data_IF_730057011553
#
_entry.id   IF_730057011553
#
_cell.length_a   1.000
_cell.length_b   1.000
_cell.length_c   1.000
_cell.angle_alpha   90.00
_cell.angle_beta   90.00
_cell.angle_gamma   90.00
#
_symmetry.space_group_name_H-M   'P 1'
#
loop_
_entity.id
_entity.type
_entity.pdbx_description
1 polymer ?
#
# COMPACT_ATOMS: atom_id res chain seq x y z
N UNK A 1 -25.14 8.22 13.16
CA UNK A 1 -24.93 6.63 13.40
C UNK A 1 -23.63 6.50 13.40
N UNK A 2 -22.58 6.41 14.01
CA UNK A 2 -21.13 6.52 14.82
C UNK A 2 -20.58 4.78 14.09
N UNK A 3 -19.84 4.56 12.73
CA UNK A 3 -20.00 3.46 12.24
C UNK A 3 -18.67 2.90 13.18
N UNK A 4 -18.76 2.10 14.02
CA UNK A 4 -17.83 1.42 14.13
C UNK A 4 -16.52 0.89 13.02
N UNK A 5 -15.12 1.59 12.76
CA UNK A 5 -14.31 1.00 12.53
C UNK A 5 -13.96 -0.06 13.68
N UNK A 6 -13.58 -1.17 13.50
CA UNK A 6 -12.73 -2.12 14.10
C UNK A 6 -11.59 -2.06 14.08
N UNK A 7 -10.92 -1.69 14.82
CA UNK A 7 -9.22 -1.79 14.89
C UNK A 7 -8.78 -3.08 14.81
N UNK A 8 -7.76 -3.21 13.76
CA UNK A 8 -6.79 -4.39 13.78
C UNK A 8 -5.50 -3.98 14.52
N UNK A 9 -4.83 -4.94 15.23
CA UNK A 9 -3.74 -4.77 16.02
C UNK A 9 -3.04 -4.55 15.28
N UNK A 10 -2.21 -3.66 14.66
CA UNK A 10 -0.86 -3.47 14.39
C UNK A 10 -0.10 -4.31 15.91
N UNK A 11 0.48 -5.43 15.92
CA UNK A 11 1.87 -6.00 16.08
C UNK A 11 3.51 -5.44 16.12
N UNK A 12 3.96 -4.50 16.29
CA UNK A 12 4.86 -4.00 15.90
C UNK A 12 6.19 -4.50 17.20
N UNK A 13 6.97 -5.60 15.98
CA UNK A 13 7.80 -6.36 16.79
C UNK A 13 9.10 -5.70 16.24
N UNK A 14 9.35 -4.72 17.12
CA UNK A 14 10.41 -3.73 17.34
C UNK A 14 12.03 -4.81 17.91
N UNK A 15 12.96 -5.32 16.85
CA UNK A 15 14.26 -5.94 17.53
C UNK A 15 14.71 -4.54 16.91
N UNK A 16 15.44 -4.24 18.49
CA UNK A 16 16.98 -3.24 18.56
C UNK A 16 17.95 -4.58 18.26
N UNK A 17 18.82 -3.96 16.84
CA UNK A 17 20.30 -4.57 16.71
C UNK A 17 21.38 -3.36 16.71
N UNK A 18 22.01 -3.04 18.06
CA UNK A 18 23.55 -2.17 17.61
C UNK A 18 24.47 -3.02 17.49
N UNK A 19 25.09 -1.66 16.97
CA UNK A 19 26.60 -2.20 16.65
C UNK A 19 27.28 -0.62 16.12
N UNK A 20 28.65 -0.98 16.84
CA UNK A 20 29.44 0.43 16.59
C UNK A 20 30.10 0.65 15.58
N UNK A 21 30.80 2.02 15.58
CA UNK A 21 32.33 2.67 15.63
C UNK A 21 32.92 2.59 14.21
N UNK A 22 33.22 3.89 14.27
CA UNK A 22 34.48 3.75 13.09
C UNK A 22 35.08 5.05 12.86
N UNK A 23 36.11 5.85 13.30
CA UNK A 23 36.30 7.20 12.95
C UNK A 23 37.54 6.96 12.02
N UNK A 24 37.94 7.49 10.90
CA UNK A 24 39.02 7.84 9.84
C UNK A 24 39.01 8.92 9.13
N UNK A 25 39.97 10.15 9.38
CA UNK A 25 40.57 11.17 8.78
C UNK A 25 41.15 11.26 7.66
N UNK A 26 40.71 12.23 6.38
CA UNK A 26 41.58 13.30 5.95
C UNK A 26 42.54 13.04 4.73
N UNK A 27 42.11 13.24 3.28
CA UNK A 27 43.04 14.25 2.86
C UNK A 27 42.72 14.70 1.21
N UNK A 28 42.58 16.12 1.52
CA UNK A 28 42.24 16.88 -0.47
C UNK A 28 42.88 16.86 -1.05
N UNK A 29 41.99 16.64 -2.54
CA UNK A 29 42.37 17.82 -3.64
C UNK A 29 41.28 18.20 -4.70
N UNK A 30 40.51 18.72 -5.23
CA UNK A 30 40.22 19.99 -5.59
C UNK A 30 39.65 19.46 -7.40
N UNK A 31 39.05 20.54 -7.94
CA UNK A 31 37.88 21.47 -7.82
C UNK A 31 37.16 21.77 -9.19
N UNK A 32 36.54 22.82 -8.54
CA UNK A 32 35.32 23.76 -9.46
C UNK A 32 34.24 23.14 -9.82
N UNK A 33 32.96 23.42 -9.66
CA UNK A 33 32.46 24.47 -9.06
C UNK A 33 30.92 25.03 -9.11
N UNK A 34 30.57 25.57 -8.21
CA UNK A 34 29.17 26.44 -8.23
C UNK A 34 27.59 25.57 -8.04
N UNK A 35 27.01 25.65 -7.30
CA UNK A 35 26.25 26.13 -6.40
C UNK A 35 25.29 25.83 -6.21
N UNK A 36 24.88 25.98 -4.84
CA UNK A 36 23.59 25.90 -4.36
C UNK A 36 22.63 24.76 -4.05
N UNK A 37 22.53 24.29 -2.79
CA UNK A 37 21.16 23.75 -1.86
C UNK A 37 21.30 21.88 -1.98
N UNK A 38 22.25 21.90 -0.81
CA UNK A 38 21.72 20.00 0.03
C UNK A 38 20.28 20.25 0.40
N UNK A 39 19.60 19.21 -0.58
CA UNK A 39 18.21 18.81 -0.78
C UNK A 39 19.14 17.02 -0.96
N UNK A 40 18.49 16.19 -0.01
CA UNK A 40 18.73 15.10 -0.09
C UNK A 40 18.45 14.15 -1.94
N UNK A 41 19.13 14.38 -2.68
CA UNK A 41 18.90 14.27 -4.19
C UNK A 41 18.52 12.36 -4.25
N UNK A 42 16.97 12.51 -4.18
CA UNK A 42 16.84 10.80 -4.75
C UNK A 42 17.75 10.60 -6.01
N UNK A 43 17.93 9.18 -6.44
CA UNK A 43 18.29 8.49 -8.03
C UNK A 43 17.26 9.09 -8.75
N UNK A 44 17.45 9.12 -9.95
CA UNK A 44 16.58 9.63 -11.03
C UNK A 44 15.69 8.55 -11.05
N UNK A 45 14.23 8.68 -11.18
CA UNK A 45 12.97 7.90 -11.60
C UNK A 45 12.68 7.80 -9.92
N UNK A 46 13.29 7.95 -8.76
CA UNK A 46 12.09 8.09 -7.37
C UNK A 46 11.65 9.28 -7.24
N UNK A 47 10.56 8.99 -6.46
CA UNK A 47 9.93 10.49 -5.74
C UNK A 47 9.47 10.08 -4.50
N UNK A 48 8.93 11.57 -3.78
CA UNK A 48 8.29 11.50 -2.53
C UNK A 48 7.48 12.84 -2.68
N UNK A 49 7.31 13.04 -1.42
CA UNK A 49 6.57 14.30 -1.03
C UNK A 49 7.24 15.16 -1.03
N UNK A 50 8.95 15.57 -0.97
CA UNK A 50 9.84 16.35 -1.22
C UNK A 50 10.56 16.83 -2.40
N UNK A 51 10.44 15.31 -3.20
CA UNK A 51 11.35 15.04 -4.54
C UNK A 51 10.20 14.56 -5.69
N UNK A 52 9.51 15.74 -6.82
CA UNK A 52 8.80 15.44 -7.42
C UNK A 52 9.08 14.93 -8.55
N UNK A 53 8.36 14.19 -9.16
CA UNK A 53 8.83 13.57 -10.70
C UNK A 53 8.66 14.90 -11.93
N UNK A 54 9.23 14.46 -12.50
CA UNK A 54 9.30 15.55 -13.82
C UNK A 54 8.10 15.98 -14.35
N UNK A 55 8.40 17.02 -15.26
CA UNK A 55 7.01 17.07 -15.84
C UNK A 55 6.48 16.03 -16.94
N UNK A 56 5.02 15.53 -16.74
CA UNK A 56 4.63 14.42 -17.32
C UNK A 56 4.39 13.09 -16.79
N UNK A 57 5.33 13.12 -15.77
CA UNK A 57 5.21 11.96 -14.78
C UNK A 57 4.33 12.03 -13.32
N UNK A 58 3.86 10.84 -12.77
CA UNK A 58 2.85 10.96 -12.02
C UNK A 58 3.95 10.13 -10.82
N UNK A 59 4.48 10.32 -9.36
CA UNK A 59 4.66 9.47 -8.34
C UNK A 59 4.08 8.52 -7.78
N UNK A 60 3.80 7.08 -8.50
CA UNK A 60 3.56 5.99 -7.86
C UNK A 60 3.72 5.13 -7.06
N UNK A 61 3.54 5.57 -5.82
CA UNK A 61 4.93 4.47 -4.56
C UNK A 61 5.84 4.81 -4.28
N UNK A 62 5.80 5.84 -4.81
CA UNK A 62 7.78 6.50 -4.79
C UNK A 62 8.79 6.46 -5.68
N UNK A 63 8.10 5.81 -6.88
CA UNK A 63 8.63 5.95 -8.46
C UNK A 63 7.72 6.22 -9.47
N UNK A 64 8.42 7.57 -10.24
CA UNK A 64 7.87 8.37 -11.09
C UNK A 64 7.37 7.27 -12.45
N UNK A 65 6.37 7.40 -12.94
CA UNK A 65 5.76 6.88 -14.17
C UNK A 65 5.10 7.61 -15.21
N UNK A 66 5.72 7.36 -16.56
CA UNK A 66 5.56 8.31 -17.59
C UNK A 66 3.67 8.44 -17.92
N UNK A 67 3.51 9.70 -18.19
CA UNK A 67 2.41 9.26 -18.49
C UNK A 67 1.97 8.54 -20.26
N UNK A 68 0.60 8.29 -20.81
CA UNK A 68 0.48 7.31 -21.97
C UNK A 68 -0.53 7.26 -22.12
N UNK A 69 -1.02 7.06 -23.91
CA UNK A 69 -1.89 6.86 -24.52
C UNK A 69 -2.07 5.36 -24.97
N UNK A 70 -1.28 4.81 -24.73
CA UNK A 70 -1.24 3.30 -25.21
C UNK A 70 0.20 2.75 -25.08
N UNK A 71 0.62 1.48 -25.08
CA UNK A 71 1.55 0.30 -24.46
C UNK A 71 2.48 0.99 -25.44
N UNK A 72 2.74 1.70 -26.21
CA UNK A 72 3.83 2.16 -27.35
C UNK A 72 5.00 3.23 -26.27
N UNK A 73 3.78 3.80 -25.41
CA UNK A 73 4.53 5.04 -24.62
C UNK A 73 5.20 4.55 -23.77
N UNK A 74 5.33 2.96 -23.16
CA UNK A 74 5.64 2.66 -22.01
C UNK A 74 7.08 1.77 -22.32
N UNK A 75 8.25 1.50 -21.46
CA UNK A 75 9.12 0.03 -21.37
C UNK A 75 8.20 -1.26 -21.71
N UNK A 76 9.42 -2.19 -22.20
CA UNK A 76 8.66 -3.53 -22.59
C UNK A 76 8.07 -4.16 -20.73
N UNK A 77 9.01 -3.71 -19.41
CA UNK A 77 8.28 -4.57 -18.64
C UNK A 77 6.86 -3.53 -18.12
N UNK A 78 6.48 -2.93 -18.66
CA UNK A 78 5.34 -1.60 -18.36
C UNK A 78 4.26 -1.74 -19.01
N UNK A 79 3.16 -1.50 -18.82
CA UNK A 79 2.00 -1.39 -19.67
C UNK A 79 1.02 -0.12 -19.72
N UNK A 80 0.10 0.11 -20.66
CA UNK A 80 0.00 2.28 -20.36
C UNK A 80 -1.86 1.44 -19.92
N UNK A 81 -1.80 1.68 -18.64
CA UNK A 81 -3.08 1.33 -17.77
C UNK A 81 -4.48 2.07 -18.25
N UNK A 82 -4.97 2.00 -19.32
CA UNK A 82 -6.08 2.96 -19.93
C UNK A 82 -7.51 2.13 -19.62
N UNK A 83 -7.48 1.10 -18.54
CA UNK A 83 -8.80 1.37 -17.72
C UNK A 83 -9.30 1.51 -16.75
N UNK A 84 -7.58 2.90 -16.24
CA UNK A 84 -7.73 3.31 -15.35
C UNK A 84 -9.05 4.40 -14.98
N UNK A 85 -8.89 5.58 -14.00
CA UNK A 85 -9.87 6.37 -13.63
C UNK A 85 -9.55 7.58 -14.50
N UNK A 86 -9.76 7.42 -15.78
CA UNK A 86 -10.06 8.73 -16.99
C UNK A 86 -8.48 8.89 -17.08
N UNK A 87 -8.51 9.67 -18.41
CA UNK A 87 -6.66 10.73 -18.47
C UNK A 87 -6.38 11.51 -17.43
N UNK A 88 -4.98 11.68 -16.88
CA UNK A 88 -3.98 10.77 -17.77
C UNK A 88 -4.15 9.75 -17.58
N UNK A 89 -3.23 8.62 -18.26
CA UNK A 89 -2.83 7.50 -18.09
C UNK A 89 -1.80 7.35 -17.63
N UNK A 90 -1.21 6.50 -16.90
CA UNK A 90 0.47 6.37 -16.40
C UNK A 90 0.85 5.03 -16.98
N UNK A 91 2.36 5.00 -17.27
CA UNK A 91 2.96 2.88 -17.63
C UNK A 91 3.44 2.79 -15.91
N UNK A 92 2.27 1.71 -15.72
CA UNK A 92 2.51 1.12 -14.49
C UNK A 92 3.56 -0.45 -15.17
N UNK A 93 3.97 -0.95 -14.30
CA UNK A 93 4.93 -1.86 -14.16
C UNK A 93 3.60 -3.55 -14.46
N UNK A 94 3.90 -4.40 -15.66
CA UNK A 94 3.34 -5.40 -15.86
C UNK A 94 2.58 -6.25 -14.35
N UNK A 95 4.00 -6.14 -13.92
CA UNK A 95 4.37 -7.26 -12.71
C UNK A 95 3.94 -6.53 -11.39
N UNK A 96 3.94 -6.81 -10.19
CA UNK A 96 3.99 -5.93 -9.24
C UNK A 96 5.01 -6.91 -8.25
N UNK A 97 6.44 -6.13 -7.88
CA UNK A 97 7.23 -6.64 -7.15
C UNK A 97 6.94 -7.20 -5.95
N UNK A 98 7.30 -8.22 -5.20
CA UNK A 98 7.07 -8.97 -4.05
C UNK A 98 8.91 -8.61 -3.18
N UNK A 99 8.51 -8.48 -1.88
CA UNK A 99 9.56 -8.19 -0.97
C UNK A 99 9.83 -9.31 0.26
N UNK A 100 10.84 -9.31 1.07
CA UNK A 100 10.78 -10.01 1.92
C UNK A 100 11.32 -9.47 2.83
N UNK A 101 12.87 -8.08 2.75
CA UNK A 101 13.42 -7.30 3.21
C UNK A 101 13.91 -5.99 2.49
N UNK A 102 13.86 -4.86 3.23
CA UNK A 102 13.72 -3.76 2.54
C UNK A 102 14.59 -3.50 1.35
N UNK A 103 15.99 -4.15 1.50
CA UNK A 103 16.71 -4.52 0.81
C UNK A 103 16.45 -5.04 -0.89
N UNK A 104 15.47 -5.26 -0.82
CA UNK A 104 14.64 -6.06 -2.46
C UNK A 104 13.82 -4.40 -2.92
N UNK A 105 13.39 -3.42 -2.43
CA UNK A 105 12.59 -2.58 -2.46
C UNK A 105 13.04 -0.81 -3.19
N UNK A 106 13.04 -0.45 -3.49
CA UNK A 106 13.68 1.30 -3.90
C UNK A 106 13.74 1.88 -2.46
N UNK A 107 14.86 2.74 -3.07
CA UNK A 107 15.20 3.60 -2.10
C UNK A 107 14.24 4.42 -1.18
N UNK A 108 13.33 4.72 -1.84
CA UNK A 108 12.35 5.51 -1.57
C UNK A 108 11.02 4.49 -0.59
N UNK A 109 11.40 3.27 -0.64
CA UNK A 109 9.98 2.33 -0.40
C UNK A 109 10.66 1.10 0.48
N UNK A 110 10.01 0.99 1.37
CA UNK A 110 10.25 -0.26 2.45
C UNK A 110 9.42 -1.70 2.44
N UNK A 111 10.02 -2.84 2.97
CA UNK A 111 9.05 -3.63 2.45
C UNK A 111 8.07 -4.06 3.69
N UNK A 112 7.11 -3.78 3.59
CA UNK A 112 5.30 -4.31 4.11
C UNK A 112 4.74 -5.13 3.98
N UNK A 113 4.98 -6.00 4.55
CA UNK A 113 3.41 -7.10 4.29
C UNK A 113 3.84 -7.87 2.75
N UNK A 114 5.27 -7.97 2.41
CA UNK A 114 5.61 -8.96 1.01
C UNK A 114 5.45 -7.75 0.00
N UNK A 115 5.17 -6.11 0.00
CA UNK A 115 4.85 -5.26 -0.85
C UNK A 115 6.12 -4.21 -0.42
N UNK A 116 6.65 -3.83 -1.60
CA UNK A 116 7.21 -2.54 -1.61
C UNK A 116 6.85 -1.38 -1.62
N UNK A 117 6.34 -1.03 -0.58
CA UNK A 117 5.23 0.33 -0.41
C UNK A 117 6.22 1.85 -0.12
N UNK A 118 5.71 2.36 -0.61
CA UNK A 118 6.36 4.42 0.06
C UNK A 118 6.73 4.45 0.99
N UNK A 119 7.89 4.91 1.96
CA UNK A 119 8.11 5.17 2.65
C UNK A 119 6.97 6.18 3.52
N UNK A 120 6.40 6.15 5.11
CA UNK A 120 5.53 7.26 5.16
C UNK A 120 6.53 8.29 4.99
N UNK A 121 5.91 9.51 4.99
CA UNK A 121 6.62 10.91 4.98
C UNK A 121 7.07 11.44 6.00
N UNK A 122 8.37 11.98 6.30
CA UNK A 122 8.09 12.52 7.67
C UNK A 122 7.36 13.56 8.33
N UNK A 123 6.68 13.85 7.28
CA UNK A 123 5.93 15.36 7.35
C UNK A 123 4.40 14.37 6.16
N UNK A 124 3.88 14.16 7.70
CA UNK A 124 2.15 13.69 6.73
C UNK A 124 1.52 14.54 6.59
N UNK A 125 1.22 14.64 5.76
CA UNK A 125 0.10 14.87 4.99
C UNK A 125 -1.01 14.87 5.58
N UNK A 126 -1.93 16.18 6.03
CA UNK A 126 -3.47 16.01 6.81
C UNK A 126 -4.52 14.91 5.64
N UNK A 127 -4.76 13.99 6.02
CA UNK A 127 -5.50 13.31 5.08
C UNK A 127 -6.95 12.73 6.57
N UNK A 128 -7.84 12.86 5.75
CA UNK A 128 -9.32 12.34 6.94
C UNK A 128 -9.15 10.54 6.77
N UNK A 129 -8.88 9.60 7.71
CA UNK A 129 -9.20 8.30 7.70
C UNK A 129 -10.46 8.10 7.83
N UNK A 130 -11.35 8.86 8.16
CA UNK A 130 -12.97 8.68 8.31
C UNK A 130 -13.56 8.16 6.87
N UNK A 131 -12.54 8.87 6.07
CA UNK A 131 -13.14 9.02 4.31
C UNK A 131 -12.28 8.11 3.60
N UNK A 132 -11.22 7.02 4.41
CA UNK A 132 -10.35 6.30 3.96
C UNK A 132 -10.92 5.46 2.44
N UNK A 133 -10.08 5.69 1.47
CA UNK A 133 -10.64 4.98 0.35
C UNK A 133 -11.84 5.96 -0.34
N UNK A 134 -12.31 6.90 -0.38
CA UNK A 134 -12.60 7.81 -1.29
C UNK A 134 -11.98 8.87 -2.02
N UNK A 135 -12.39 9.32 -3.09
CA UNK A 135 -12.08 10.70 -3.53
C UNK A 135 -12.09 11.50 -2.26
N UNK A 136 -12.60 12.01 -1.30
CA UNK A 136 -12.44 13.00 -0.78
C UNK A 136 -11.67 12.85 1.33
N UNK A 137 -10.67 11.81 1.05
CA UNK A 137 -9.79 11.07 1.74
C UNK A 137 -8.44 12.06 2.50
N UNK A 138 -8.80 12.94 1.28
CA UNK A 138 -7.48 13.89 1.11
C UNK A 138 -5.92 13.56 0.69
N UNK A 139 -6.37 11.89 -0.01
CA UNK A 139 -4.87 11.20 -0.47
C UNK A 139 -5.21 11.44 -1.80
N UNK A 140 -4.14 10.92 -3.11
CA UNK A 140 -4.37 10.76 -4.15
C UNK A 140 -5.24 10.32 -4.73
N UNK A 141 -5.47 9.82 -5.72
CA UNK A 141 -6.24 8.55 -6.33
C UNK A 141 -5.27 6.77 -6.69
N UNK A 142 -3.99 7.18 -5.95
CA UNK A 142 -3.73 5.80 -5.68
C UNK A 142 -3.04 5.49 -4.29
N UNK A 143 -3.28 6.44 -3.25
CA UNK A 143 -3.20 6.13 -1.90
C UNK A 143 -4.48 6.26 -1.25
N UNK A 144 -4.56 5.62 -0.23
CA UNK A 144 -5.65 5.90 0.95
C UNK A 144 -5.06 6.70 2.40
N UNK A 145 -5.41 7.29 2.81
CA UNK A 145 -5.86 7.80 4.18
C UNK A 145 -5.70 6.63 5.14
N UNK A 146 -4.45 6.19 5.58
CA UNK A 146 -4.72 5.33 7.01
C UNK A 146 -3.82 5.87 8.44
N UNK A 147 -4.63 5.65 9.21
CA UNK A 147 -4.47 6.01 11.03
C UNK A 147 -3.68 4.93 11.30
N UNK A 148 -2.34 4.86 11.83
CA UNK A 148 -2.14 3.45 12.24
C UNK A 148 -2.40 3.60 13.71
N UNK A 149 -2.38 4.73 14.29
CA UNK A 149 -3.21 4.79 15.55
C UNK A 149 -4.35 4.97 15.80
N UNK A 150 -5.31 4.08 15.58
CA UNK A 150 -6.55 4.46 15.30
C UNK A 150 -7.26 4.45 16.97
N UNK A 151 -6.53 4.23 17.71
CA UNK A 151 -6.84 4.18 19.32
C UNK A 151 -6.58 5.80 19.49
N UNK A 152 -5.97 7.16 19.34
CA UNK A 152 -6.10 8.07 19.28
C UNK A 152 -7.04 9.60 18.83
N UNK A 153 -7.99 9.82 18.98
CA UNK A 153 -8.93 10.55 18.46
C UNK A 153 -8.25 12.01 17.63
N UNK A 154 -6.88 11.93 17.90
CA UNK A 154 -6.35 13.07 17.02
C UNK A 154 -6.25 13.19 15.67
N UNK A 155 -6.02 11.86 15.17
CA UNK A 155 -6.28 11.51 14.10
C UNK A 155 -4.46 11.84 13.35
N UNK A 156 -3.42 12.42 14.36
CA UNK A 156 -2.77 13.47 14.04
C UNK A 156 -1.20 12.60 13.18
N UNK A 157 -1.32 10.87 13.29
CA UNK A 157 -0.40 10.06 12.48
C UNK A 157 -1.30 9.66 11.71
N UNK A 158 -1.93 10.00 10.96
CA UNK A 158 -2.56 9.77 9.70
C UNK A 158 -2.17 9.99 8.29
N UNK A 159 -1.75 9.09 7.34
CA UNK A 159 -1.27 9.38 6.44
C UNK A 159 -1.45 9.07 5.19
N UNK A 160 -1.21 9.06 3.71
CA UNK A 160 -1.52 8.69 2.62
C UNK A 160 -0.67 7.67 2.18
N UNK A 161 -1.31 6.23 2.84
CA UNK A 161 -0.03 5.20 2.17
C UNK A 161 -0.50 4.85 0.56
N UNK A 162 0.38 4.67 0.07
CA UNK A 162 0.62 4.25 -1.67
C UNK A 162 0.66 3.28 -1.56
N UNK A 163 -0.11 2.43 -2.75
CA UNK A 163 0.34 0.64 -2.62
C UNK A 163 0.66 0.59 -4.23
N UNK A 164 1.07 -0.58 -4.32
CA UNK A 164 1.77 -0.76 -5.92
C UNK A 164 0.54 -0.66 -6.90
N UNK A 165 0.70 -0.16 -7.74
CA UNK A 165 -0.26 -0.21 -8.98
C UNK A 165 -0.68 -1.41 -9.43
N UNK A 166 -2.04 -1.25 -10.01
CA UNK A 166 -1.88 -3.27 -10.25
C UNK A 166 -1.99 -3.70 -11.49
N UNK A 167 -0.94 -4.91 -11.45
CA UNK A 167 -0.72 -5.70 -12.56
C UNK A 167 -1.49 -5.37 -14.29
N UNK A 168 -1.02 -5.74 -15.42
CA UNK A 168 -1.51 -6.16 -16.29
C UNK A 168 -2.84 -6.87 -16.31
N UNK A 169 -2.63 -7.89 -15.98
CA UNK A 169 -3.36 -9.08 -15.99
C UNK A 169 -4.97 -8.47 -14.40
N UNK A 170 -5.07 -7.56 -13.81
CA UNK A 170 -5.35 -7.07 -12.82
C UNK A 170 -5.04 -8.40 -11.42
N UNK A 171 -4.40 -9.54 -11.40
CA UNK A 171 -4.04 -10.25 -10.52
C UNK A 171 -3.02 -9.77 -9.61
N UNK A 172 -3.35 -9.06 -8.51
CA UNK A 172 -2.31 -9.02 -7.17
C UNK A 172 -1.81 -9.51 -6.49
N UNK A 173 -0.32 -9.91 -6.18
CA UNK A 173 0.28 -10.63 -5.40
C UNK A 173 -0.58 -10.97 -4.40
N UNK A 174 -0.61 -12.16 -3.82
CA UNK A 174 -0.94 -12.41 -2.25
C UNK A 174 -0.52 -11.68 -1.10
N UNK A 175 0.89 -12.02 -1.50
CA UNK A 175 1.83 -11.83 -0.27
C UNK A 175 1.24 -12.37 1.28
N UNK A 176 1.39 -11.38 2.42
CA UNK A 176 1.00 -11.96 2.70
C UNK A 176 -0.16 -12.30 4.00
N UNK A 177 -0.61 -11.08 3.52
CA UNK A 177 -2.06 -10.76 3.96
C UNK A 177 -3.83 -10.88 2.82
N UNK A 178 -2.58 -11.37 1.59
CA UNK A 178 -4.10 -11.20 0.62
C UNK A 178 -4.11 -9.60 -0.16
N UNK A 179 -4.31 -9.93 -1.20
CA UNK A 179 -4.72 -8.34 -2.32
C UNK A 179 -5.17 -8.57 -3.45
N UNK A 180 -6.16 -7.37 -3.67
CA UNK A 180 -7.47 -7.48 -4.71
C UNK A 180 -6.78 -6.66 -5.24
N UNK A 181 -6.66 -6.75 -6.56
CA UNK A 181 -6.48 -5.17 -7.59
C UNK A 181 -7.78 -4.42 -7.38
N UNK A 182 -8.22 -2.91 -7.03
CA UNK A 182 -8.88 -2.10 -7.07
C UNK A 182 -9.54 -1.53 -8.73
N UNK A 183 -10.23 -2.40 -8.66
CA UNK A 183 -10.57 -1.97 -10.36
C UNK A 183 -12.38 -1.83 -10.31
N UNK A 184 -12.45 -0.25 -9.57
CA UNK A 184 -13.52 0.52 -9.39
C UNK A 184 -14.38 0.28 -7.81
N UNK A 185 -13.94 -0.94 -7.27
CA UNK A 185 -14.39 -1.04 -5.82
C UNK A 185 -14.48 -0.02 -4.98
N UNK A 186 -13.54 0.74 -5.22
CA UNK A 186 -12.90 2.00 -4.10
C UNK A 186 -13.58 3.38 -5.46
N UNK A 187 -14.87 3.99 -5.46
CA UNK A 187 -15.11 5.04 -5.97
C UNK A 187 -13.95 6.52 -6.07
N UNK A 188 -13.56 6.59 -7.19
CA UNK A 188 -12.78 7.87 -7.62
C UNK A 188 -11.39 7.45 -7.47
N UNK A 189 -11.29 6.54 -6.67
CA UNK A 189 -9.81 5.67 -6.57
C UNK A 189 -9.11 4.92 -7.51
N UNK A 190 -8.00 5.16 -7.85
CA UNK A 190 -7.27 4.61 -9.43
C UNK A 190 -6.75 3.05 -9.18
N UNK A 191 -6.30 2.38 -10.13
CA UNK A 191 -6.25 0.66 -10.13
C UNK A 191 -4.71 0.73 -9.07
N UNK A 192 -5.00 0.19 -8.09
CA UNK A 192 -3.83 -0.04 -7.40
C UNK A 192 -4.12 -1.37 -6.64
N UNK A 193 -3.54 -2.28 -5.94
CA UNK A 193 -3.42 -3.53 -5.16
C UNK A 193 -3.49 -3.26 -3.48
N UNK A 194 -5.00 -3.63 -3.50
CA UNK A 194 -5.96 -3.02 -1.54
C UNK A 194 -5.43 -4.36 -1.21
N UNK A 195 -3.89 -3.87 -0.79
CA UNK A 195 -3.46 -5.11 0.49
C UNK A 195 -4.47 -5.32 1.66
N UNK A 196 -4.72 -7.15 2.15
CA UNK A 196 -5.83 -7.02 3.22
C UNK A 196 -6.58 -7.47 2.93
N UNK A 197 -7.62 -6.98 1.35
CA UNK A 197 -8.62 -7.16 1.12
C UNK A 197 -8.56 -8.38 0.29
N UNK A 198 -9.88 -8.68 -0.24
CA UNK A 198 -10.61 -9.89 -1.29
C UNK A 198 -11.45 -9.59 -1.76
N UNK A 199 -11.74 -10.22 -2.91
CA UNK A 199 -13.02 -10.67 -3.27
C UNK A 199 -13.09 -11.62 -3.18
N UNK A 200 -12.41 -12.63 -3.32
CA UNK A 200 -12.61 -14.10 -3.15
C UNK A 200 -11.41 -15.15 -2.71
N UNK A 201 -11.22 -15.94 -2.51
CA UNK A 201 -10.41 -16.77 -1.87
C UNK A 201 -9.32 -17.01 -2.99
N UNK A 202 -9.33 -16.75 -4.20
CA UNK A 202 -8.07 -16.20 -5.02
C UNK A 202 -6.94 -15.17 -4.56
N UNK A 203 -7.96 -14.20 -3.84
CA UNK A 203 -6.65 -13.02 -3.40
C UNK A 203 -6.53 -13.13 -2.43
N UNK A 204 -6.60 -14.51 -1.65
CA UNK A 204 -5.98 -14.31 -0.27
C UNK A 204 -4.68 -15.81 -0.60
N UNK A 205 -3.82 -15.65 0.79
CA UNK A 205 -3.02 -16.71 0.96
C UNK A 205 -3.08 -17.87 0.61
N UNK A 206 -2.48 -19.06 0.22
CA UNK A 206 -2.90 -20.19 0.36
C UNK A 206 -3.83 -21.08 1.59
N UNK A 207 -4.37 -21.69 1.67
CA UNK A 207 -5.59 -22.16 2.72
C UNK A 207 -5.86 -20.91 3.72
N UNK A 208 -5.79 -19.94 3.31
CA UNK A 208 -6.95 -18.54 3.87
C UNK A 208 -8.43 -18.32 3.15
N UNK A 209 -9.73 -17.74 3.86
CA UNK A 209 -10.01 -17.88 3.76
C UNK A 209 -10.64 -16.35 3.56
N UNK A 210 -11.64 -15.62 2.11
CA UNK A 210 -12.09 -14.16 1.80
C UNK A 210 -13.02 -14.30 2.67
N UNK A 211 -13.04 -13.43 3.52
CA UNK A 211 -14.28 -13.09 4.66
C UNK A 211 -14.89 -12.00 4.53
N UNK A 212 -16.27 -11.66 4.08
CA UNK A 212 -16.84 -10.65 4.36
C UNK A 212 -17.79 -10.41 5.09
N UNK A 213 -17.46 -8.49 5.34
CA UNK A 213 -18.21 -8.36 6.91
C UNK A 213 -19.51 -8.57 6.97
N UNK A 214 -20.45 -8.58 5.22
CA UNK A 214 -21.66 -8.75 5.49
C UNK A 214 -21.89 -9.29 4.57
N UNK A 215 -23.42 -10.47 4.56
CA UNK A 215 -23.56 -10.97 2.98
C UNK A 215 -23.27 -10.36 1.68
N UNK A 216 -23.54 -8.89 1.69
CA UNK A 216 -23.90 -8.13 0.39
C UNK A 216 -22.39 -7.46 0.12
N UNK A 217 -21.50 -8.15 0.81
CA UNK A 217 -19.91 -7.04 0.97
C UNK A 217 -19.42 -7.63 -0.52
N UNK A 218 -19.06 -6.38 -1.54
CA UNK A 218 -18.34 -7.05 -2.92
C UNK A 218 -16.83 -7.35 -2.27
N UNK A 219 -15.98 -6.80 -1.73
CA UNK A 219 -14.72 -6.79 -1.02
C UNK A 219 -14.87 -7.59 0.62
N UNK A 220 -13.61 -8.16 1.18
CA UNK A 220 -13.78 -8.98 2.72
C UNK A 220 -12.23 -8.69 2.79
N UNK A 221 -12.07 -9.36 3.94
CA UNK A 221 -10.26 -9.63 4.48
C UNK A 221 -10.16 -10.90 4.43
N UNK A 222 -9.01 -11.32 4.03
CA UNK A 222 -8.02 -12.46 4.50
C UNK A 222 -7.99 -12.82 5.75
N UNK A 223 -8.47 -13.97 5.86
CA UNK A 223 -8.75 -14.86 7.47
C UNK A 223 -7.91 -16.19 7.64
N UNK A 224 -6.79 -16.42 8.11
CA UNK A 224 -5.92 -17.34 8.24
C UNK A 224 -7.10 -18.28 9.30
N UNK A 225 -7.98 -17.96 9.85
CA UNK A 225 -8.84 -19.08 10.77
C UNK A 225 -8.16 -18.83 12.19
N UNK A 226 -7.13 -17.82 12.69
CA UNK A 226 -6.59 -17.94 13.93
C UNK A 226 -7.19 -17.23 14.67
N UNK A 227 -7.27 -17.63 15.64
CA UNK A 227 -7.82 -16.36 17.13
C UNK A 227 -8.23 -14.93 16.95
N UNK A 228 -9.00 -14.42 16.94
CA UNK A 228 -9.80 -12.65 16.20
C UNK A 228 -9.80 -12.62 14.94
N UNK A 229 -9.37 -13.49 14.09
CA UNK A 229 -9.31 -12.98 12.51
C UNK A 229 -11.06 -13.10 12.09
N UNK A 230 -11.13 -12.56 11.61
CA UNK A 230 -12.35 -12.78 10.99
C UNK A 230 -13.15 -13.88 10.15
N UNK A 231 -14.72 -14.41 10.69
CA UNK A 231 -15.12 -15.97 10.05
C UNK A 231 -17.02 -15.22 9.89
N UNK A 232 -17.25 -16.12 8.82
CA UNK A 232 -18.61 -16.16 8.52
C UNK A 232 -19.32 -17.58 8.73
N UNK A 233 -18.52 -18.60 9.49
CA UNK A 233 -18.79 -19.71 9.58
C UNK A 233 -17.93 -20.45 10.39
N UNK A 234 -17.93 -21.30 11.17
CA UNK A 234 -17.22 -22.22 11.89
C UNK A 234 -15.70 -23.15 12.01
N UNK A 235 -16.00 -23.09 10.15
CA UNK A 235 -14.99 -24.39 9.56
C UNK A 235 -14.20 -23.60 9.04
N UNK A 236 -14.30 -21.90 9.15
CA UNK A 236 -13.24 -20.70 8.74
C UNK A 236 -12.03 -20.81 9.58
N UNK A 237 -12.21 -21.42 11.04
CA UNK A 237 -11.54 -21.05 12.15
C UNK A 237 -10.91 -22.17 12.55
N UNK A 238 -9.71 -22.48 12.94
CA UNK A 238 -8.62 -23.53 13.30
C UNK A 238 -9.11 -24.12 14.39
N UNK A 239 -10.28 -23.41 15.44
CA UNK A 239 -10.84 -23.91 16.99
C UNK A 239 -12.46 -24.78 16.40
N UNK A 240 -13.04 -24.40 14.91
CA UNK A 240 -13.60 -24.38 14.83
C UNK A 240 -14.96 -23.77 14.97
N UNK A 241 -14.53 -22.76 15.75
CA UNK A 241 -15.93 -21.60 16.44
C UNK A 241 -15.61 -20.32 15.58
N UNK A 242 -16.86 -20.30 15.45
CA UNK A 242 -16.85 -18.76 14.76
C UNK A 242 -17.84 -17.74 15.64
N UNK A 243 -17.77 -16.68 16.69
CA UNK A 243 -18.47 -15.59 16.92
C UNK A 243 -19.33 -15.13 16.18
N UNK A 244 -20.31 -15.35 15.21
CA UNK A 244 -20.44 -14.13 14.31
C UNK A 244 -22.24 -13.56 14.68
N UNK A 245 -22.56 -12.68 13.91
CA UNK A 245 -24.14 -12.59 13.97
C UNK A 245 -24.80 -12.59 12.82
N UNK A 246 -26.23 -13.13 13.06
CA UNK A 246 -26.77 -13.30 11.38
C UNK A 246 -26.47 -12.39 10.44
N UNK A 247 -25.96 -12.70 9.39
CA UNK A 247 -25.46 -11.82 8.17
C UNK A 247 -24.32 -10.84 8.38
N UNK A 248 -23.34 -11.01 9.61
CA UNK A 248 -22.53 -10.31 9.77
C UNK A 248 -21.56 -11.24 9.55
N UNK A 249 -20.29 -10.91 9.69
CA UNK A 249 -19.18 -11.46 10.25
C UNK A 249 -18.76 -11.43 11.56
N UNK A 250 -18.13 -12.21 12.45
CA UNK A 250 -17.77 -12.76 13.31
C UNK A 250 -16.11 -12.64 13.21
N UNK A 251 -15.82 -13.17 14.60
CA UNK A 251 -14.46 -13.63 14.69
C UNK A 251 -14.03 -14.96 15.26
N UNK A 252 -13.42 -15.56 15.22
CA UNK A 252 -12.76 -17.06 15.21
C UNK A 252 -12.25 -16.56 17.01
N UNK A 253 -12.78 -18.29 17.80
CA UNK A 253 -12.41 -17.84 19.04
C UNK A 253 -11.41 -19.01 19.48
#
# INVERSE_FOLDING_TARGET
MKRMMMAFLLVLAVGCGNSSGGEGTDSNNGGGGGGGGGGNTLPQGLCNATNRCPDGQFCFNGICAPGCTSNKDCGDSMYCDTEDIGPPFYCKNKSVPTCTSDSQCAATQVCLKNFCSLKPPEVKPACDPDRSGSAEDGCDKYAICVDPNEQNNTKQDAYCASFPPCPQDGVCPTGQFGAVCNDGYLSGKGRFCMEGMCKDNSNCPSSWNCVKPYTNAVLGFCSSGAPGMPCTSNDQCASNSCASFPGMSGVCM
#
